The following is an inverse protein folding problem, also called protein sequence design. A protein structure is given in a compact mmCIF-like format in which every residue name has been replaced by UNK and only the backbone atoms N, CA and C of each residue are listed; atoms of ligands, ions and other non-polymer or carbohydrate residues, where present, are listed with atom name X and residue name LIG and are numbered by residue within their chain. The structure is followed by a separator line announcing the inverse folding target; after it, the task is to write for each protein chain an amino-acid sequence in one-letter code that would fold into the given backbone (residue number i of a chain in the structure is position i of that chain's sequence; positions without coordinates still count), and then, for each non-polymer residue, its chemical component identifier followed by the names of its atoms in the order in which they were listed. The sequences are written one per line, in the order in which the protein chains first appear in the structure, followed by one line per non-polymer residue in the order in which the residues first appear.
data_IF_426623680941
#
_entry.id   IF_426623680941
#
_cell.length_a   1.000
_cell.length_b   1.000
_cell.length_c   1.000
_cell.angle_alpha   90.00
_cell.angle_beta   90.00
_cell.angle_gamma   90.00
#
_symmetry.space_group_name_H-M   'P 1'
#
loop_
_entity.id
_entity.type
_entity.pdbx_description
1 polymer ?
#
# COMPACT_ATOMS: atom_id res chain seq x y z
N UNK A 1 -9.37 -5.96 32.75
CA UNK A 1 -9.67 -4.62 32.05
C UNK A 1 -9.84 -5.22 30.73
N UNK A 2 -10.87 -4.90 29.92
CA UNK A 2 -11.13 -4.82 28.82
C UNK A 2 -10.44 -4.60 27.75
N UNK A 3 -9.50 -5.05 27.11
CA UNK A 3 -8.75 -4.39 26.07
C UNK A 3 -9.99 -3.76 25.45
N UNK A 4 -9.68 -1.92 24.80
CA UNK A 4 -10.51 -1.78 23.73
C UNK A 4 -9.70 -1.73 22.87
N UNK A 5 -9.90 -2.76 22.18
CA UNK A 5 -9.29 -3.51 20.62
C UNK A 5 -10.06 -2.31 19.86
N UNK A 6 -9.06 -1.06 19.28
CA UNK A 6 -9.73 0.04 18.12
C UNK A 6 -10.21 -0.86 16.66
N UNK A 7 -11.08 -0.71 16.39
CA UNK A 7 -11.94 -1.11 15.45
C UNK A 7 -11.40 -0.89 13.99
N UNK A 8 -11.17 -2.40 13.23
CA UNK A 8 -9.98 -2.11 12.33
C UNK A 8 -11.33 -2.34 10.94
N UNK A 9 -10.99 -1.02 9.70
CA UNK A 9 -11.82 -0.91 8.67
C UNK A 9 -10.91 -1.79 7.58
N UNK A 10 -11.46 -2.39 6.96
CA UNK A 10 -11.65 -3.06 5.66
C UNK A 10 -12.20 -2.97 4.77
N UNK A 11 -11.81 -3.49 3.28
CA UNK A 11 -13.08 -4.14 2.10
C UNK A 11 -14.25 -4.89 2.34
N UNK A 12 -14.05 -5.52 3.51
CA UNK A 12 -15.52 -6.32 3.97
C UNK A 12 -16.38 -5.62 4.47
N UNK A 13 -15.73 -4.78 5.32
CA UNK A 13 -16.81 -3.89 6.22
C UNK A 13 -17.91 -3.06 5.52
N UNK A 14 -17.67 -2.86 4.14
CA UNK A 14 -18.37 -2.10 2.78
C UNK A 14 -19.22 -3.01 2.08
N UNK A 15 -18.98 -4.15 1.90
CA UNK A 15 -19.66 -5.07 1.38
C UNK A 15 -20.95 -5.13 0.95
N UNK A 16 -21.51 -4.53 2.16
CA UNK A 16 -23.06 -4.67 1.85
C UNK A 16 -23.77 -3.20 1.39
N UNK A 17 -22.64 -1.77 0.89
CA UNK A 17 -23.37 -1.10 0.70
C UNK A 17 -23.48 -0.93 -0.98
N UNK A 18 -24.63 -0.65 -1.62
CA UNK A 18 -24.89 -0.87 -2.94
C UNK A 18 -24.70 0.44 -3.95
N UNK A 19 -23.58 1.29 -3.33
CA UNK A 19 -23.39 2.29 -3.86
C UNK A 19 -22.09 2.09 -3.87
N UNK A 20 -21.43 0.71 -3.47
CA UNK A 20 -20.10 0.93 -4.32
C UNK A 20 -19.77 -0.33 -5.38
N UNK A 21 -19.05 0.04 -6.01
CA UNK A 21 -18.49 -0.85 -7.24
C UNK A 21 -17.49 -1.60 -6.75
N UNK A 22 -17.16 -2.66 -6.76
CA UNK A 22 -16.57 -3.79 -6.35
C UNK A 22 -15.87 -4.66 -6.93
N UNK A 23 -14.20 -5.05 -6.84
CA UNK A 23 -13.68 -6.15 -7.20
C UNK A 23 -13.68 -7.54 -5.98
N UNK A 24 -13.82 -8.05 -5.89
CA UNK A 24 -13.75 -9.21 -5.05
C UNK A 24 -13.47 -8.59 -3.33
N UNK A 25 -12.36 -8.86 -2.61
CA UNK A 25 -11.79 -8.38 -1.88
C UNK A 25 -10.85 -6.99 -1.86
N UNK A 26 -10.53 -7.08 -3.06
CA UNK A 26 -9.61 -6.51 -3.72
C UNK A 26 -9.11 -4.61 -3.88
N UNK A 27 -10.62 -4.27 -4.70
CA UNK A 27 -10.86 -3.08 -4.98
C UNK A 27 -12.06 -2.01 -4.56
N UNK A 28 -12.23 -0.91 -4.37
CA UNK A 28 -13.39 -0.68 -4.35
C UNK A 28 -13.13 0.73 -4.48
N UNK A 29 -14.58 0.98 -5.77
CA UNK A 29 -14.73 2.51 -5.86
C UNK A 29 -16.15 3.02 -5.54
N UNK A 30 -15.75 4.03 -5.04
CA UNK A 30 -17.41 4.60 -5.13
C UNK A 30 -17.02 6.67 -5.05
N UNK A 31 -18.39 7.32 -5.22
CA UNK A 31 -18.61 8.69 -5.57
C UNK A 31 -18.89 9.46 -4.25
N UNK A 32 -19.41 8.38 -3.26
CA UNK A 32 -20.31 9.12 -1.81
C UNK A 32 -20.29 8.03 -1.03
N UNK A 33 -19.55 9.05 0.55
CA UNK A 33 -19.28 7.71 1.47
C UNK A 33 -20.47 8.37 2.90
N UNK A 34 -21.76 9.03 2.46
CA UNK A 34 -22.61 9.74 3.28
C UNK A 34 -23.13 8.95 3.61
N UNK A 35 -23.75 7.36 3.24
CA UNK A 35 -24.19 6.50 4.03
C UNK A 35 -23.54 5.31 4.39
N UNK A 36 -22.04 5.77 4.90
CA UNK A 36 -21.02 4.16 5.13
C UNK A 36 -20.66 5.12 6.73
N UNK A 37 -21.15 4.20 7.34
CA UNK A 37 -20.59 4.64 8.79
C UNK A 37 -19.21 4.28 9.64
N UNK A 38 -18.28 4.70 8.28
CA UNK A 38 -17.01 3.79 8.89
C UNK A 38 -16.05 4.83 9.35
N UNK A 39 -16.49 5.54 9.66
CA UNK A 39 -15.45 6.47 10.56
C UNK A 39 -15.92 7.62 11.41
N UNK A 40 -17.26 7.04 12.32
CA UNK A 40 -17.98 7.88 13.35
C UNK A 40 -17.12 7.80 14.33
N UNK A 41 -15.87 6.81 14.71
CA UNK A 41 -15.10 6.57 15.55
C UNK A 41 -13.87 6.30 15.55
N UNK A 42 -12.73 6.60 16.08
CA UNK A 42 -11.45 6.25 15.46
C UNK A 42 -11.27 4.80 15.28
N UNK A 43 -10.70 4.40 13.90
CA UNK A 43 -10.83 3.30 13.11
C UNK A 43 -9.21 3.34 12.89
N UNK A 44 -8.75 1.60 12.99
CA UNK A 44 -7.80 1.33 12.09
C UNK A 44 -8.14 1.57 10.67
N UNK A 45 -7.59 2.04 9.75
CA UNK A 45 -7.62 1.13 8.59
C UNK A 45 -6.67 0.08 7.64
N UNK A 46 -7.31 -0.64 7.06
CA UNK A 46 -6.11 -1.94 6.90
C UNK A 46 -6.21 -1.91 5.38
N UNK A 47 -6.54 -0.67 4.64
CA UNK A 47 -6.95 -0.49 2.98
C UNK A 47 -5.26 0.59 2.68
N UNK A 48 -5.23 1.29 1.26
CA UNK A 48 -5.01 2.31 1.09
C UNK A 48 -6.27 2.91 0.37
N UNK A 49 -6.17 4.35 1.01
CA UNK A 49 -7.46 5.03 0.40
C UNK A 49 -7.05 6.27 -0.43
N UNK A 50 -7.39 6.33 -1.82
CA UNK A 50 -7.45 7.62 -1.99
C UNK A 50 -8.85 8.48 -2.23
N UNK A 51 -8.52 9.66 -1.93
CA UNK A 51 -9.93 10.51 -1.26
C UNK A 51 -9.99 11.88 -2.11
N UNK A 52 -10.50 12.26 -3.21
CA UNK A 52 -10.80 13.57 -3.73
C UNK A 52 -12.14 14.32 -3.68
N UNK A 53 -11.53 15.28 -2.47
CA UNK A 53 -13.29 16.16 -2.03
C UNK A 53 -13.80 17.19 -3.96
N UNK A 54 -14.75 16.80 -4.07
CA UNK A 54 -15.11 17.49 -4.98
C UNK A 54 -16.32 18.72 -4.89
N UNK A 55 -17.09 18.50 -3.68
CA UNK A 55 -17.83 19.06 -3.33
C UNK A 55 -18.37 18.98 -1.47
N UNK A 56 -18.73 20.65 -0.77
CA UNK A 56 -18.30 20.47 0.94
C UNK A 56 -17.85 20.42 1.65
N UNK A 57 -17.75 20.27 2.76
CA UNK A 57 -16.22 20.10 3.35
C UNK A 57 -16.26 18.98 4.55
N UNK A 58 -15.09 18.71 5.14
CA UNK A 58 -15.19 17.84 6.25
C UNK A 58 -14.33 17.86 7.29
N UNK A 59 -14.23 17.82 8.56
CA UNK A 59 -12.89 17.44 9.33
C UNK A 59 -13.10 16.12 9.93
N UNK A 60 -11.72 15.94 9.93
CA UNK A 60 -11.20 14.43 9.62
C UNK A 60 -9.53 14.32 10.74
N UNK A 61 -9.86 13.08 11.74
CA UNK A 61 -8.41 13.01 12.56
C UNK A 61 -7.66 12.02 11.77
N UNK A 62 -6.12 12.34 11.44
CA UNK A 62 -5.32 11.10 11.19
C UNK A 62 -4.50 11.26 11.94
N UNK A 63 -4.07 10.04 13.01
CA UNK A 63 -3.25 9.68 13.63
C UNK A 63 -2.79 10.93 14.90
N UNK A 64 -3.96 11.56 15.23
CA UNK A 64 -4.00 12.51 16.28
C UNK A 64 -4.10 13.74 15.95
N UNK A 65 -3.96 14.07 14.51
CA UNK A 65 -3.82 14.96 13.51
C UNK A 65 -5.21 15.66 13.04
N UNK A 66 -5.59 16.83 12.92
CA UNK A 66 -6.88 17.11 12.69
C UNK A 66 -6.78 18.10 11.17
N UNK A 67 -7.67 17.75 10.22
CA UNK A 67 -7.27 18.25 8.90
C UNK A 67 -8.89 18.11 8.56
N UNK A 68 -8.90 19.70 8.29
CA UNK A 68 -10.14 20.05 7.35
C UNK A 68 -9.87 19.98 5.61
N UNK A 69 -10.69 19.25 5.25
CA UNK A 69 -10.93 19.16 4.00
C UNK A 69 -11.63 19.99 3.39
N UNK A 70 -11.46 20.47 2.14
CA UNK A 70 -12.56 21.46 1.13
C UNK A 70 -12.51 20.56 0.22
N UNK A 71 -13.19 21.32 -0.96
CA UNK A 71 -12.84 21.14 -2.04
C UNK A 71 -11.59 21.48 -2.93
N UNK A 72 -11.31 20.63 -3.87
CA UNK A 72 -9.93 20.04 -4.42
C UNK A 72 -9.26 19.37 -3.42
N UNK A 73 -9.35 18.87 -2.29
CA UNK A 73 -8.28 18.65 -1.51
C UNK A 73 -8.64 16.78 -1.60
N UNK A 74 -7.49 16.20 -2.05
CA UNK A 74 -7.12 15.04 -1.98
C UNK A 74 -6.41 14.55 -0.80
N UNK A 75 -6.69 13.30 -0.28
CA UNK A 75 -6.32 12.36 0.96
C UNK A 75 -5.53 11.50 0.54
N UNK A 76 -4.66 10.95 0.80
CA UNK A 76 -4.02 9.73 0.78
C UNK A 76 -3.64 9.12 2.29
N UNK A 77 -4.81 8.15 2.40
CA UNK A 77 -4.82 7.52 3.27
C UNK A 77 -3.93 5.78 3.16
N UNK A 78 -3.13 5.50 4.41
CA UNK A 78 -2.19 4.33 4.08
C UNK A 78 -2.21 3.29 5.43
N UNK A 79 -2.74 1.73 5.07
CA UNK A 79 -2.59 1.20 5.96
C UNK A 79 -2.16 1.48 7.43
N UNK A 80 -2.49 1.22 8.44
CA UNK A 80 -2.51 1.18 10.21
C UNK A 80 -2.67 2.63 10.33
N UNK A 81 -3.10 3.84 9.43
CA UNK A 81 -3.64 5.09 10.16
C UNK A 81 -4.77 4.83 11.25
N UNK A 82 -4.71 5.51 12.23
CA UNK A 82 -5.92 6.07 12.72
C UNK A 82 -7.10 7.05 11.99
N UNK A 83 -7.62 6.34 11.74
CA UNK A 83 -8.90 8.10 11.04
C UNK A 83 -10.13 7.77 11.71
N UNK A 84 -10.72 8.98 12.03
CA UNK A 84 -11.88 9.20 12.60
C UNK A 84 -12.53 10.45 11.36
N UNK A 85 -13.76 10.35 10.96
CA UNK A 85 -14.61 11.82 10.42
C UNK A 85 -15.24 12.64 11.89
N UNK A 86 -14.80 13.65 12.47
CA UNK A 86 -15.69 14.36 12.81
C UNK A 86 -16.81 15.39 12.72
N UNK A 87 -16.60 15.46 11.91
CA UNK A 87 -17.50 16.45 10.76
C UNK A 87 -17.70 16.15 9.42
N UNK A 88 -18.86 16.51 8.95
CA UNK A 88 -18.97 16.61 7.48
C UNK A 88 -20.27 17.75 7.37
N UNK A 89 -20.43 18.05 6.00
CA UNK A 89 -21.29 19.03 5.75
C UNK A 89 -22.26 18.01 4.54
N UNK A 90 -23.53 18.01 5.03
CA UNK A 90 -24.79 17.33 4.39
C UNK A 90 -24.11 17.09 2.71
N UNK A 91 -23.84 18.33 1.99
CA UNK A 91 -23.28 18.33 0.28
C UNK A 91 -21.98 17.38 0.06
N UNK A 92 -21.28 17.09 1.15
CA UNK A 92 -20.20 16.66 0.81
C UNK A 92 -19.92 15.42 -0.20
N UNK A 93 -19.32 15.65 -0.91
CA UNK A 93 -19.21 14.09 -2.45
C UNK A 93 -17.91 14.18 -2.88
N UNK A 94 -17.48 13.20 -3.35
CA UNK A 94 -16.05 13.49 -3.81
C UNK A 94 -15.75 11.92 -4.39
N UNK A 95 -14.50 11.57 -4.96
CA UNK A 95 -14.10 10.43 -5.81
C UNK A 95 -13.34 9.68 -4.52
N UNK A 96 -13.30 8.45 -4.21
CA UNK A 96 -13.13 7.51 -3.37
C UNK A 96 -12.50 6.26 -4.23
N UNK A 97 -11.12 5.87 -3.78
CA UNK A 97 -10.77 4.61 -4.58
C UNK A 97 -9.79 3.83 -3.11
N UNK A 98 -10.58 2.64 -2.72
CA UNK A 98 -10.09 1.72 -1.40
C UNK A 98 -9.38 0.81 -2.50
N UNK A 99 -8.14 0.35 -2.05
CA UNK A 99 -7.59 -0.67 -2.58
C UNK A 99 -6.69 -1.31 -1.20
N UNK A 100 -7.38 -3.27 -1.28
CA UNK A 100 -6.62 -3.67 0.24
C UNK A 100 -5.21 -4.17 0.11
N UNK A 101 -4.48 -4.18 1.25
CA UNK A 101 -3.29 -4.36 1.61
C UNK A 101 -2.25 -5.49 0.55
N UNK A 102 -3.04 -6.45 0.58
CA UNK A 102 -2.67 -7.31 -0.70
C UNK A 102 -2.50 -6.66 -2.15
N UNK A 103 -3.71 -6.01 -2.49
CA UNK A 103 -3.91 -5.46 -3.90
C UNK A 103 -2.68 -4.32 -4.10
N UNK A 104 -2.63 -3.67 -3.32
CA UNK A 104 -1.43 -2.67 -2.82
C UNK A 104 -0.48 -3.16 -3.35
N UNK A 105 0.60 -4.37 -2.44
CA UNK A 105 1.47 -4.70 -2.49
C UNK A 105 1.87 -5.59 -3.98
N UNK A 106 0.87 -5.73 -4.45
CA UNK A 106 1.11 -6.07 -5.73
C UNK A 106 1.16 -5.10 -6.87
N UNK A 107 0.13 -4.05 -6.84
CA UNK A 107 0.33 -3.29 -8.32
C UNK A 107 1.05 -1.94 -7.90
N UNK A 108 1.54 -1.70 -6.58
CA UNK A 108 2.32 -0.38 -5.90
C UNK A 108 4.17 -0.94 -6.95
N UNK A 109 4.27 -0.07 -7.41
CA UNK A 109 5.85 -0.23 -7.42
C UNK A 109 6.28 0.09 -6.31
N UNK A 110 7.64 -0.95 -5.73
CA UNK A 110 8.63 -0.97 -5.07
C UNK A 110 9.90 0.24 -5.41
N UNK A 111 9.85 0.87 -6.41
CA UNK A 111 11.11 1.77 -6.64
C UNK A 111 11.43 2.88 -5.78
N UNK A 112 12.73 2.72 -5.48
CA UNK A 112 13.06 4.21 -4.23
C UNK A 112 12.29 5.34 -4.45
N UNK A 113 11.91 6.16 -5.42
CA UNK A 113 11.18 7.35 -6.07
C UNK A 113 9.36 7.09 -5.24
N UNK A 114 9.18 6.14 -5.26
CA UNK A 114 7.80 5.79 -4.70
C UNK A 114 8.08 5.86 -3.14
N UNK A 115 8.84 5.45 -2.44
CA UNK A 115 8.80 5.28 -0.99
C UNK A 115 9.24 6.89 -0.13
N UNK A 116 9.64 7.47 -1.10
CA UNK A 116 9.77 9.25 -0.60
C UNK A 116 8.30 9.84 -0.89
N UNK A 117 7.48 9.22 -1.53
CA UNK A 117 6.15 9.96 -1.85
C UNK A 117 5.01 9.48 -0.56
N UNK A 118 5.29 7.60 -0.41
CA UNK A 118 4.63 7.43 0.50
C UNK A 118 4.64 7.94 1.72
N UNK A 119 5.83 8.30 2.22
CA UNK A 119 6.75 9.05 3.55
C UNK A 119 6.08 10.02 3.87
N UNK A 120 6.30 10.94 2.22
CA UNK A 120 5.11 12.35 2.23
C UNK A 120 3.95 11.93 2.64
N UNK A 121 3.43 11.34 1.70
CA UNK A 121 1.76 11.32 2.00
C UNK A 121 1.37 10.75 3.39
N UNK A 122 2.26 10.18 4.30
CA UNK A 122 2.26 9.18 5.75
C UNK A 122 2.17 10.58 6.49
N UNK A 123 3.32 11.68 6.65
CA UNK A 123 3.43 12.99 7.54
C UNK A 123 2.34 14.09 6.88
N UNK A 124 1.98 13.99 5.66
CA UNK A 124 1.08 14.93 4.68
C UNK A 124 -0.42 14.57 4.14
N UNK A 125 -0.54 13.82 4.76
CA UNK A 125 -1.99 13.01 3.44
C UNK A 125 -2.79 14.05 2.88
N UNK A 126 -2.95 15.34 3.26
CA UNK A 126 -3.84 16.16 2.43
C UNK A 126 -2.54 17.18 1.45
N UNK A 127 -3.14 17.41 0.43
CA UNK A 127 -2.93 17.74 -0.62
C UNK A 127 -3.65 18.65 -1.74
N UNK A 128 -4.01 19.92 -1.22
CA UNK A 128 -4.45 20.75 -2.81
C UNK A 128 -4.39 20.61 -4.02
N UNK A 129 -4.87 20.04 -5.12
CA UNK A 129 -5.02 20.22 -6.31
C UNK A 129 -5.07 21.51 -6.89
N UNK A 130 -4.84 21.22 -8.52
CA UNK A 130 -4.75 22.87 -9.29
C UNK A 130 -6.07 22.00 -10.60
N UNK A 131 -6.60 22.47 -11.27
CA UNK A 131 -8.00 22.26 -12.14
C UNK A 131 -7.36 21.05 -12.61
N UNK A 132 -6.36 20.99 -13.40
CA UNK A 132 -5.75 20.21 -14.74
C UNK A 132 -5.47 18.64 -13.39
N UNK A 133 -4.70 18.67 -12.52
CA UNK A 133 -4.46 17.92 -11.96
C UNK A 133 -6.06 16.67 -10.97
N UNK A 134 -6.85 18.00 -11.15
CA UNK A 134 -8.51 17.44 -10.53
C UNK A 134 -9.14 16.60 -12.38
N UNK A 135 -8.72 17.21 -13.15
CA UNK A 135 -9.23 16.73 -14.62
C UNK A 135 -8.84 14.97 -14.48
N UNK A 136 -7.56 15.52 -14.43
CA UNK A 136 -6.56 14.09 -14.44
C UNK A 136 -7.92 12.83 -13.89
N UNK A 137 -6.93 13.27 -12.36
CA UNK A 137 -7.84 11.98 -11.71
C UNK A 137 -9.36 11.60 -11.89
N UNK A 138 -10.69 12.71 -12.00
CA UNK A 138 -11.57 12.55 -12.71
C UNK A 138 -11.21 11.39 -13.81
N UNK A 139 -11.19 11.63 -14.81
CA UNK A 139 -10.68 10.84 -16.17
C UNK A 139 -10.43 9.24 -15.26
N UNK A 140 -8.95 8.89 -14.80
CA UNK A 140 -9.03 7.94 -13.92
C UNK A 140 -10.12 7.43 -13.28
N UNK A 141 -10.94 8.45 -12.49
CA UNK A 141 -11.96 7.30 -11.78
C UNK A 141 -12.75 6.91 -13.02
N UNK A 142 -13.40 7.97 -13.65
CA UNK A 142 -14.27 7.56 -14.35
C UNK A 142 -14.08 6.01 -15.15
N UNK A 143 -12.84 6.45 -15.83
CA UNK A 143 -12.76 4.88 -16.52
C UNK A 143 -12.58 3.62 -15.61
N UNK A 144 -12.02 3.66 -14.70
CA UNK A 144 -11.46 2.77 -13.36
C UNK A 144 -13.11 2.44 -13.19
N UNK A 145 -13.95 3.00 -12.99
CA UNK A 145 -15.22 2.57 -12.55
C UNK A 145 -16.10 2.27 -14.22
N UNK A 146 -15.56 2.33 -15.09
CA UNK A 146 -16.74 2.10 -15.72
C UNK A 146 -15.98 0.38 -16.17
N UNK A 147 -14.92 0.39 -16.01
CA UNK A 147 -14.03 -1.34 -16.01
C UNK A 147 -14.03 -2.01 -14.81
N UNK A 148 -14.81 -1.33 -14.32
CA UNK A 148 -15.06 -2.69 -12.68
C UNK A 148 -16.48 -2.99 -13.56
N UNK A 149 -17.15 -2.44 -14.11
CA UNK A 149 -18.82 -2.73 -14.45
C UNK A 149 -18.42 -3.76 -15.60
N UNK A 150 -17.31 -3.74 -16.26
CA UNK A 150 -17.66 -5.01 -17.27
C UNK A 150 -17.08 -6.27 -16.74
N UNK A 151 -18.21 -6.98 -16.19
CA UNK A 151 -18.27 -8.19 -15.61
C UNK A 151 -17.82 -9.22 -16.62
N UNK A 152 -18.27 -9.27 -17.73
CA UNK A 152 -18.00 -10.12 -18.90
C UNK A 152 -16.81 -10.13 -19.54
N UNK A 153 -15.64 -8.62 -19.13
CA UNK A 153 -14.31 -9.33 -19.07
C UNK A 153 -13.56 -9.79 -19.08
N UNK A 154 -12.70 -11.16 -19.34
CA UNK A 154 -12.35 -11.95 -18.88
C UNK A 154 -10.62 -11.25 -18.24
N UNK A 155 -10.32 -9.85 -18.56
CA UNK A 155 -8.74 -9.49 -17.87
C UNK A 155 -9.25 -8.25 -17.30
N UNK A 156 -10.65 -8.17 -16.68
CA UNK A 156 -10.65 -7.22 -16.06
C UNK A 156 -10.40 -7.02 -14.95
N UNK A 157 -9.56 -7.87 -14.33
CA UNK A 157 -8.77 -7.54 -12.61
C UNK A 157 -7.79 -7.02 -13.40
N UNK A 158 -6.81 -7.62 -14.57
CA UNK A 158 -5.48 -7.21 -15.15
C UNK A 158 -5.36 -5.80 -15.17
N UNK A 159 -6.40 -5.20 -16.26
CA UNK A 159 -6.72 -3.88 -16.81
C UNK A 159 -6.53 -2.98 -15.45
N UNK A 160 -7.20 -3.23 -14.79
CA UNK A 160 -7.74 -2.49 -13.22
C UNK A 160 -6.51 -2.38 -12.49
N UNK A 161 -5.60 -3.33 -12.52
CA UNK A 161 -4.51 -3.98 -11.89
C UNK A 161 -3.59 -2.42 -12.62
N UNK A 162 -3.54 -2.82 -13.83
CA UNK A 162 -2.79 -1.97 -14.74
C UNK A 162 -3.02 -0.02 -14.40
N UNK A 163 -4.24 -0.06 -14.31
CA UNK A 163 -4.73 1.63 -14.59
C UNK A 163 -4.39 1.75 -13.08
N UNK A 164 -4.71 1.35 -11.99
CA UNK A 164 -4.15 1.75 -10.42
C UNK A 164 -2.93 1.58 -10.76
N UNK A 165 -1.83 0.91 -10.99
CA UNK A 165 -0.53 1.52 -11.39
C UNK A 165 -0.17 2.39 -11.99
N UNK A 166 -0.84 2.95 -12.89
CA UNK A 166 -0.74 4.14 -13.64
C UNK A 166 -1.13 5.37 -12.56
N UNK A 167 -2.56 5.37 -12.13
CA UNK A 167 -2.97 6.32 -11.26
C UNK A 167 -1.96 6.23 -10.33
N UNK A 168 -1.76 5.36 -9.24
CA UNK A 168 -0.38 5.61 -8.36
C UNK A 168 0.97 6.52 -8.89
N UNK A 169 1.07 6.65 -10.22
CA UNK A 169 2.00 6.90 -10.86
C UNK A 169 1.87 8.45 -11.03
N UNK A 170 0.81 8.85 -11.39
CA UNK A 170 0.70 10.44 -11.32
C UNK A 170 0.20 10.85 -10.05
N UNK A 171 -0.28 10.13 -8.84
CA UNK A 171 -0.79 10.75 -7.70
C UNK A 171 0.69 11.03 -7.05
N UNK A 172 1.54 9.95 -7.14
CA UNK A 172 3.16 10.19 -6.90
C UNK A 172 4.09 11.20 -7.78
N UNK A 173 3.34 11.56 -8.63
CA UNK A 173 3.91 12.51 -9.69
C UNK A 173 3.40 13.83 -8.75
N UNK A 174 2.07 14.42 -8.74
CA UNK A 174 1.34 15.54 -7.91
C UNK A 174 1.93 15.83 -6.59
N UNK A 175 2.04 14.60 -5.86
CA UNK A 175 2.61 15.10 -4.52
C UNK A 175 3.91 15.27 -4.61
N UNK A 176 4.71 14.77 -5.38
CA UNK A 176 6.52 14.77 -5.46
C UNK A 176 6.69 16.41 -6.09
N UNK A 177 5.37 17.00 -6.63
CA UNK A 177 5.52 18.52 -7.28
C UNK A 177 5.78 19.13 -5.83
N UNK A 178 4.74 18.71 -4.76
CA UNK A 178 4.67 19.75 -4.18
C UNK A 178 4.75 19.39 -2.39
N UNK A 179 5.93 18.49 -2.85
CA UNK A 179 6.90 18.68 -1.59
C UNK A 179 8.11 20.00 -1.73
N UNK A 180 8.09 20.54 -0.28
CA UNK A 180 9.00 21.45 -0.27
C UNK A 180 11.07 21.18 -0.45
N UNK A 181 10.80 21.49 -1.27
CA UNK A 181 12.81 21.42 -1.54
C UNK A 181 13.44 21.64 0.32
N UNK A 182 13.20 21.77 1.14
CA UNK A 182 13.75 22.22 2.37
C UNK A 182 12.84 20.91 3.04
N UNK A 183 11.74 20.60 3.02
CA UNK A 183 10.85 18.76 3.01
C UNK A 183 12.06 17.76 2.81
N UNK A 184 12.86 18.01 1.80
CA UNK A 184 13.90 16.85 1.27
C UNK A 184 14.95 16.33 2.73
N UNK A 185 14.74 17.71 3.56
CA UNK A 185 15.61 17.28 4.45
C UNK A 185 15.09 15.73 4.88
N UNK A 186 15.28 14.53 4.20
CA UNK A 186 15.18 12.76 4.94
C UNK A 186 14.90 12.96 6.61
N UNK A 187 14.13 12.77 7.10
CA UNK A 187 14.41 12.56 8.50
C UNK A 187 15.17 10.92 8.52
N UNK A 188 16.37 11.50 9.62
CA UNK A 188 17.47 10.08 9.90
C UNK A 188 16.52 8.86 9.91
N UNK A 189 15.07 8.35 10.34
CA UNK A 189 14.84 7.26 10.39
C UNK A 189 14.18 6.95 8.18
N UNK A 190 14.23 8.61 8.02
CA UNK A 190 13.60 7.81 6.19
C UNK A 190 14.90 7.55 5.80
N UNK A 191 16.14 7.71 6.10
CA UNK A 191 16.95 7.62 5.34
C UNK A 191 18.15 6.19 5.51
N UNK A 192 17.49 5.69 6.91
CA UNK A 192 18.09 4.63 7.57
C UNK A 192 16.76 3.39 7.04
N UNK A 193 15.17 3.67 6.52
CA UNK A 193 14.91 2.76 5.52
C UNK A 193 15.26 2.70 4.30
N UNK A 194 15.56 3.79 3.43
CA UNK A 194 16.15 3.72 2.51
C UNK A 194 16.97 3.12 2.09
N UNK A 195 17.99 2.90 3.05
CA UNK A 195 19.73 2.55 3.12
C UNK A 195 19.30 0.35 3.41
N UNK A 196 18.55 0.76 4.41
CA UNK A 196 17.94 -0.97 4.53
C UNK A 196 16.88 -1.61 3.47
N UNK A 197 16.25 -0.70 2.46
CA UNK A 197 15.95 -1.73 1.22
C UNK A 197 16.88 -1.50 -0.03
N UNK A 198 17.86 -0.50 -0.27
CA UNK A 198 18.57 -0.77 -0.97
C UNK A 198 19.40 -1.98 -0.59
N UNK A 199 19.79 -2.18 0.40
CA UNK A 199 20.62 -3.46 1.40
C UNK A 199 20.36 -4.44 1.33
N UNK A 200 19.12 -4.96 1.27
CA UNK A 200 17.69 -5.42 0.98
C UNK A 200 18.00 -5.77 -0.64
N UNK A 201 17.55 -5.24 -1.22
CA UNK A 201 17.56 -5.56 -2.54
C UNK A 201 18.76 -5.91 -3.34
N UNK A 202 20.14 -5.65 -2.63
CA UNK A 202 21.43 -6.67 -3.13
C UNK A 202 21.91 -7.48 -2.26
N UNK A 203 21.15 -7.89 -1.04
CA UNK A 203 21.97 -8.96 0.05
C UNK A 203 20.84 -9.99 -0.01
N UNK A 204 19.40 -9.77 -0.06
CA UNK A 204 18.37 -10.68 0.25
C UNK A 204 18.37 -12.29 -0.38
N UNK A 205 19.19 -12.74 -1.45
CA UNK A 205 19.27 -14.07 -2.04
C UNK A 205 20.57 -14.87 -0.69
N UNK A 206 21.24 -14.02 -0.51
CA UNK A 206 22.39 -14.40 0.46
C UNK A 206 22.02 -14.31 2.09
N UNK A 207 21.35 -13.30 2.17
CA UNK A 207 21.33 -13.15 3.95
C UNK A 207 20.13 -12.43 4.31
N UNK A 208 19.59 -13.25 5.12
CA UNK A 208 17.70 -13.32 6.02
C UNK A 208 18.16 -12.79 6.98
N UNK A 209 18.91 -12.69 7.66
CA UNK A 209 19.04 -12.27 9.53
C UNK A 209 18.89 -10.47 9.14
N UNK A 210 17.83 -9.88 10.42
CA UNK A 210 18.05 -8.48 10.17
C UNK A 210 19.50 -8.15 10.75
N UNK A 211 20.04 -8.87 11.59
CA UNK A 211 21.33 -8.78 12.27
C UNK A 211 22.12 -7.95 11.31
N UNK A 212 22.20 -8.91 10.17
CA UNK A 212 23.29 -8.51 9.15
C UNK A 212 22.95 -7.57 8.26
N UNK A 213 21.71 -7.19 7.96
CA UNK A 213 21.32 -5.45 7.78
C UNK A 213 21.73 -4.24 8.55
N UNK A 214 21.44 -4.74 10.00
CA UNK A 214 21.71 -3.69 10.84
C UNK A 214 23.11 -3.40 10.73
N UNK A 215 23.59 -4.47 10.76
CA UNK A 215 25.53 -4.06 10.77
C UNK A 215 25.88 -3.34 9.96
N UNK A 216 25.42 -3.75 8.83
CA UNK A 216 25.79 -3.33 7.18
C UNK A 216 25.33 -1.78 7.17
N UNK A 217 24.38 -1.61 7.70
CA UNK A 217 24.05 0.27 8.27
C UNK A 217 24.53 0.69 9.86
N UNK A 218 25.35 -0.24 10.11
CA UNK A 218 26.22 0.74 10.97
C UNK A 218 24.77 1.02 13.05
N UNK A 219 24.13 0.14 12.61
CA UNK A 219 23.06 0.39 13.49
C UNK A 219 22.56 -0.89 14.47
N UNK A 220 21.97 -0.90 16.16
CA UNK A 220 21.38 -1.95 16.33
C UNK A 220 20.83 -2.50 15.63
N UNK A 221 20.02 -3.73 15.61
CA UNK A 221 19.10 -4.67 15.16
C UNK A 221 17.80 -4.60 15.81
N UNK A 222 17.31 -4.18 17.25
CA UNK A 222 16.62 -3.05 18.07
C UNK A 222 16.23 -1.98 17.09
N UNK A 223 16.78 -1.20 16.94
CA UNK A 223 16.95 0.32 16.25
C UNK A 223 16.49 -0.02 15.09
N UNK A 224 17.06 -0.49 13.75
CA UNK A 224 16.92 -0.92 12.55
C UNK A 224 15.34 -1.35 13.05
N UNK A 225 14.95 -2.59 13.45
CA UNK A 225 13.60 -3.32 13.38
C UNK A 225 12.35 -1.74 14.31
N UNK A 226 12.72 -0.79 14.98
CA UNK A 226 11.60 -0.01 15.07
C UNK A 226 11.76 1.12 14.70
N UNK A 227 12.78 1.43 13.87
CA UNK A 227 12.45 2.26 12.84
C UNK A 227 11.46 1.80 11.77
N UNK A 228 12.07 0.27 10.76
CA UNK A 228 11.38 -0.18 9.95
C UNK A 228 9.58 -0.52 10.08
N UNK A 229 9.82 -0.79 11.07
CA UNK A 229 8.21 -1.14 11.74
C UNK A 229 7.23 -0.29 11.91
N UNK A 230 8.11 1.27 12.28
CA UNK A 230 7.72 2.63 12.75
C UNK A 230 7.21 3.45 11.33
N UNK A 231 7.89 3.39 10.19
CA UNK A 231 7.69 4.07 9.33
C UNK A 231 7.05 3.43 8.20
N UNK A 232 7.40 1.72 7.83
CA UNK A 232 6.40 0.85 6.88
C UNK A 232 5.48 0.36 7.48
N UNK A 233 5.16 0.03 8.83
CA UNK A 233 4.47 -0.42 9.77
C UNK A 233 4.31 -2.69 9.41
N UNK A 234 5.42 -2.95 8.75
CA UNK A 234 6.02 -3.93 8.72
C UNK A 234 7.29 -4.02 9.29
N UNK A 235 7.65 -5.35 9.72
CA UNK A 235 8.84 -5.79 10.28
C UNK A 235 10.12 -5.66 9.34
N UNK A 236 11.22 -5.28 9.71
CA UNK A 236 12.55 -5.83 9.06
C UNK A 236 12.10 -7.22 8.27
N UNK A 237 11.94 -8.28 8.86
CA UNK A 237 12.16 -9.64 8.53
C UNK A 237 10.70 -9.51 7.79
N UNK A 238 9.58 -9.22 7.59
CA UNK A 238 8.78 -9.06 6.74
C UNK A 238 9.31 -8.59 5.18
N UNK A 239 9.68 -8.04 5.23
CA UNK A 239 10.41 -7.00 4.46
C UNK A 239 11.49 -8.07 3.14
N UNK A 240 12.10 -8.68 4.37
CA UNK A 240 13.52 -9.39 3.58
C UNK A 240 12.70 -10.67 2.84
N UNK A 241 11.37 -10.95 3.41
CA UNK A 241 10.95 -12.53 3.13
C UNK A 241 10.35 -11.78 1.77
N UNK A 242 9.34 -10.92 1.50
CA UNK A 242 8.64 -9.81 1.03
C UNK A 242 9.74 -10.46 -0.58
N UNK A 243 11.15 -9.70 -0.53
CA UNK A 243 11.59 -9.94 -1.71
C UNK A 243 12.26 -11.23 -1.86
N UNK A 244 12.66 -11.84 -0.77
CA UNK A 244 12.29 -13.17 -1.43
C UNK A 244 11.55 -14.42 -2.02
N UNK A 245 10.43 -13.83 -1.58
CA UNK A 245 9.19 -14.73 -2.10
C UNK A 245 9.01 -14.06 -3.68
N UNK A 246 9.16 -12.59 -3.77
CA UNK A 246 9.23 -12.10 -5.15
C UNK A 246 9.73 -12.52 -5.98
N UNK A 247 11.51 -12.73 -5.68
CA UNK A 247 12.33 -13.80 -6.24
C UNK A 247 12.30 -15.15 -7.04
N UNK A 248 11.70 -15.18 -6.14
CA UNK A 248 11.03 -16.90 -5.79
C UNK A 248 10.24 -17.18 -6.52
N UNK A 249 9.22 -16.67 -6.97
CA UNK A 249 7.82 -16.46 -7.63
C UNK A 249 8.67 -15.73 -9.14
N UNK A 250 9.25 -15.17 -9.80
CA UNK A 250 9.63 -15.25 -10.50
C UNK A 250 10.63 -15.80 -10.99
N UNK A 251 11.63 -16.42 -10.73
CA UNK A 251 12.22 -17.81 -11.00
C UNK A 251 11.22 -19.19 -11.48
N UNK A 252 9.66 -19.11 -10.75
CA UNK A 252 9.55 -20.27 -10.81
C UNK A 252 8.36 -20.05 -12.47
N UNK A 253 8.21 -18.85 -12.29
CA UNK A 253 7.85 -18.62 -13.97
C UNK A 253 8.17 -18.18 -14.81
N UNK A 254 9.85 -17.72 -14.74
CA UNK A 254 10.06 -16.76 -15.62
C UNK A 254 11.72 -18.02 -16.00
N UNK A 255 12.10 -18.94 -15.46
CA UNK A 255 13.45 -19.94 -15.50
C UNK A 255 12.72 -21.67 -16.14
N UNK A 256 13.52 -22.15 -16.04
CA UNK A 256 13.67 -23.73 -16.46
C UNK A 256 14.02 -24.36 -15.19
N UNK A 257 14.95 -23.65 -14.34
CA UNK A 257 15.35 -24.45 -13.29
C UNK A 257 14.20 -25.23 -12.44
N UNK A 258 14.84 -26.48 -12.11
CA UNK A 258 14.34 -27.30 -10.70
C UNK A 258 14.20 -26.56 -9.27
N UNK A 259 12.86 -26.85 -9.08
CA UNK A 259 12.75 -26.08 -7.12
C UNK A 259 13.99 -26.37 -6.36
N UNK A 260 14.64 -27.82 -6.85
CA UNK A 260 15.92 -27.89 -6.09
C UNK A 260 17.57 -26.88 -6.24
N UNK A 261 17.51 -26.00 -8.10
CA UNK A 261 18.30 -25.70 -8.74
C UNK A 261 18.07 -23.90 -8.30
N UNK A 262 16.42 -23.60 -7.57
CA UNK A 262 15.80 -22.04 -7.31
C UNK A 262 16.22 -21.99 -5.80
N UNK A 263 16.51 -23.39 -5.00
CA UNK A 263 16.51 -23.40 -3.43
C UNK A 263 17.99 -22.95 -3.46
N UNK A 264 19.17 -23.69 -4.33
CA UNK A 264 20.20 -23.17 -4.33
C UNK A 264 20.56 -21.56 -4.65
N UNK A 265 19.93 -21.16 -5.67
CA UNK A 265 20.06 -19.82 -6.62
C UNK A 265 19.88 -18.91 -5.41
N UNK A 266 18.76 -18.86 -4.53
CA UNK A 266 18.05 -18.32 -2.86
C UNK A 266 18.55 -18.71 -1.94
N UNK A 267 20.27 -19.73 -2.02
CA UNK A 267 20.80 -19.84 -0.64
C UNK A 267 19.65 -20.41 0.72
N UNK A 268 18.91 -21.52 0.06
CA UNK A 268 18.67 -22.32 1.24
C UNK A 268 19.45 -23.26 1.67
N UNK A 269 19.23 -23.99 2.53
CA UNK A 269 19.94 -25.08 2.95
C UNK A 269 19.73 -26.18 2.22
N UNK A 270 18.24 -26.57 1.53
CA UNK A 270 17.65 -27.31 0.56
C UNK A 270 16.23 -26.86 0.24
N UNK A 271 16.33 -27.83 -0.85
CA UNK A 271 15.03 -28.01 -1.46
C UNK A 271 13.73 -28.03 -0.60
N UNK A 272 13.93 -28.92 0.63
CA UNK A 272 12.58 -28.76 2.10
C UNK A 272 12.75 -27.94 2.48
N UNK A 273 13.68 -27.00 2.89
CA UNK A 273 13.73 -25.75 3.87
C UNK A 273 12.92 -24.75 2.81
N UNK A 274 13.29 -24.78 1.79
CA UNK A 274 12.66 -23.73 0.27
C UNK A 274 11.15 -24.12 0.35
N UNK A 275 10.72 -25.33 0.40
CA UNK A 275 9.42 -25.44 0.17
C UNK A 275 8.34 -25.70 1.74
N UNK A 276 8.89 -25.37 1.96
CA UNK A 276 8.09 -25.15 3.68
C UNK A 276 8.42 -23.55 3.64
N UNK A 277 8.99 -22.92 3.67
CA UNK A 277 9.19 -21.26 3.64
C UNK A 277 8.41 -20.76 2.36
N UNK A 278 8.93 -21.10 1.44
CA UNK A 278 7.68 -20.52 -0.10
C UNK A 278 5.94 -21.13 0.66
N UNK A 279 5.53 -22.23 0.71
CA UNK A 279 4.20 -22.26 1.42
C UNK A 279 3.71 -21.70 2.44
N UNK A 280 4.88 -21.36 3.38
CA UNK A 280 4.49 -20.33 4.78
C UNK A 280 3.74 -19.18 4.36
N UNK A 281 4.39 -18.43 3.34
CA UNK A 281 4.51 -17.28 2.74
C UNK A 281 3.31 -16.80 1.90
N UNK A 282 3.34 -17.85 1.26
CA UNK A 282 2.48 -18.28 -0.05
C UNK A 282 1.01 -19.02 -0.11
N UNK A 283 1.37 -19.82 0.89
CA UNK A 283 -0.14 -20.64 1.12
C UNK A 283 -0.06 -22.06 0.68
N UNK A 284 0.76 -21.86 -0.99
CA UNK A 284 0.95 -23.18 -1.48
C UNK A 284 2.59 -23.61 -1.87
N UNK A 285 2.62 -24.61 -1.97
CA UNK A 285 3.96 -24.93 -2.21
C UNK A 285 4.77 -24.95 -3.58
N UNK A 286 6.03 -24.57 -4.37
CA UNK A 286 6.62 -24.20 -5.20
C UNK A 286 6.07 -24.92 -6.50
N UNK A 287 5.75 -26.25 -6.22
CA UNK A 287 5.59 -26.94 -7.68
C UNK A 287 4.14 -26.25 -7.63
N UNK A 288 3.33 -26.60 -6.74
CA UNK A 288 1.93 -25.74 -7.29
C UNK A 288 1.95 -24.45 -7.84
N UNK A 289 2.52 -23.80 -7.63
CA UNK A 289 2.27 -22.18 -7.72
C UNK A 289 3.08 -22.29 -9.27
N UNK A 290 4.36 -22.79 -9.95
CA UNK A 290 4.90 -23.28 -11.07
C UNK A 290 3.58 -23.50 -12.39
N UNK A 291 2.87 -24.45 -11.81
CA UNK A 291 1.56 -25.05 -12.44
C UNK A 291 0.59 -23.83 -12.98
N UNK A 292 0.11 -23.10 -11.84
CA UNK A 292 -0.84 -22.19 -12.20
C UNK A 292 -0.16 -21.25 -13.22
#
# INVERSE_FOLDING_TARGET
MKHILVPKIDLSSVKNYNTIDLIDTDFAILDNINNIPLFDYPSIIETTVFALCLKGNCKITINLNEYNICPNDMILLMPNQIVMLCEKSDDVSGLFIVVSKNFSNEILPSTEDMLSVFFYAKESPKTTLNPNEIKCLKEYHSFLRNKVKETENIYRKEIISILLKSLFYEIANITKKKIPEKSIRKSRKTEVFESFLKTVATHYKQQRSVTFYADKLYLTPKYLSCVIKEISGKSAGEWIDEQVILAAKALLKSSNMTIQEISVELNFANQSFFGKYFKQHTGISPKAYRKI
#
